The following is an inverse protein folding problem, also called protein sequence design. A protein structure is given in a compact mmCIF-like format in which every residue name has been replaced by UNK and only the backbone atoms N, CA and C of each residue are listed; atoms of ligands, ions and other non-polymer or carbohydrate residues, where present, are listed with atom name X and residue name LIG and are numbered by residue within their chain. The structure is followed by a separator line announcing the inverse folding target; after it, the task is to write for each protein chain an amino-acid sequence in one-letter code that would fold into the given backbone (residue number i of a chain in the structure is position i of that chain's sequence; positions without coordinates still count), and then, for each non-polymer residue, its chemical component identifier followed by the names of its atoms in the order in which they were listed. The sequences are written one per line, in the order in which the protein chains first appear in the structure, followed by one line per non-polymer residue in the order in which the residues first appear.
data_IF_311340275420
#
_entry.id   IF_311340275420
#
_cell.length_a   1.000
_cell.length_b   1.000
_cell.length_c   1.000
_cell.angle_alpha   90.00
_cell.angle_beta   90.00
_cell.angle_gamma   90.00
#
_symmetry.space_group_name_H-M   'P 1'
#
loop_
_entity.id
_entity.type
_entity.pdbx_description
1 polymer ?
#
# COMPACT_ATOMS: atom_id res chain seq x y z
N UNK A 1 -3.07 4.27 -7.24
CA UNK A 1 -3.62 5.32 -6.14
C UNK A 1 -2.28 5.59 -5.32
N UNK A 2 -1.34 4.53 -5.50
CA UNK A 2 -0.23 4.65 -4.85
C UNK A 2 0.56 6.01 -4.51
N UNK A 3 0.99 6.98 -5.75
CA UNK A 3 1.60 8.15 -5.82
C UNK A 3 0.36 9.03 -4.68
N UNK A 4 -1.21 8.58 -4.15
CA UNK A 4 -1.92 9.12 -3.45
C UNK A 4 -1.52 9.06 -1.92
N UNK A 5 -1.05 8.02 -1.53
CA UNK A 5 -1.01 7.52 -0.24
C UNK A 5 -0.51 8.20 1.07
N UNK A 6 -1.65 8.48 1.45
CA UNK A 6 -1.49 9.31 2.98
C UNK A 6 -1.15 8.40 4.14
N UNK A 7 -1.56 7.31 4.04
CA UNK A 7 -1.42 6.25 5.16
C UNK A 7 -1.92 4.69 4.88
N UNK A 8 -1.39 4.18 5.66
CA UNK A 8 -1.55 2.48 5.73
C UNK A 8 -2.58 1.90 7.20
N UNK A 9 -3.47 1.00 6.73
CA UNK A 9 -4.76 0.77 6.89
C UNK A 9 -4.10 -0.34 7.69
N UNK A 10 -4.50 -1.13 8.96
CA UNK A 10 -4.20 -2.45 9.68
C UNK A 10 -5.29 -2.78 10.86
N UNK A 11 -5.00 -4.02 11.06
CA UNK A 11 -6.99 -4.55 11.73
C UNK A 11 -6.15 -4.49 12.75
N UNK A 12 -5.99 -4.60 14.00
CA UNK A 12 -5.64 -4.45 15.84
C UNK A 12 -5.89 -6.08 16.05
N UNK A 13 -6.90 -6.53 15.75
CA UNK A 13 -7.95 -7.86 16.21
C UNK A 13 -6.60 -9.01 15.27
N UNK A 14 -5.80 -8.81 14.21
CA UNK A 14 -5.88 -9.97 13.02
C UNK A 14 -3.80 -10.62 13.59
N UNK A 15 -3.73 -11.47 13.96
CA UNK A 15 -2.09 -11.63 13.89
C UNK A 15 -1.50 -11.39 12.68
N UNK A 16 0.14 -11.09 12.88
CA UNK A 16 0.88 -10.63 11.86
C UNK A 16 2.07 -11.69 12.10
N UNK A 17 3.03 -11.58 10.70
CA UNK A 17 4.28 -12.16 11.07
C UNK A 17 5.26 -11.15 10.11
N UNK A 18 6.45 -11.15 10.70
CA UNK A 18 7.51 -10.60 10.24
C UNK A 18 8.22 -11.57 9.15
N UNK A 19 8.51 -12.13 7.98
CA UNK A 19 8.68 -12.68 7.10
C UNK A 19 9.99 -12.23 6.84
N UNK A 20 11.18 -12.98 6.58
CA UNK A 20 12.06 -12.73 5.74
C UNK A 20 12.85 -13.60 4.20
N UNK A 21 12.48 -13.20 3.17
CA UNK A 21 12.69 -14.01 2.55
C UNK A 21 13.94 -14.19 2.25
N UNK A 22 14.40 -15.75 1.97
CA UNK A 22 15.61 -16.37 1.10
C UNK A 22 15.85 -16.73 -0.09
N UNK A 23 14.75 -16.67 -0.66
CA UNK A 23 14.89 -17.10 -2.08
C UNK A 23 16.64 -16.33 -2.59
N UNK A 24 16.78 -16.85 -3.33
CA UNK A 24 17.84 -16.33 -5.05
C UNK A 24 17.10 -15.31 -5.48
N UNK A 25 17.57 -13.98 -5.66
CA UNK A 25 16.73 -12.92 -6.79
C UNK A 25 16.59 -11.55 -5.89
N UNK A 26 15.67 -10.97 -6.22
CA UNK A 26 15.50 -9.51 -6.45
C UNK A 26 15.03 -9.29 -5.01
N UNK A 27 14.20 -10.17 -4.43
CA UNK A 27 13.74 -10.10 -3.16
C UNK A 27 14.35 -10.35 -1.65
N UNK A 28 15.62 -11.48 -2.34
CA UNK A 28 16.35 -11.60 -1.26
C UNK A 28 16.43 -10.62 0.05
N UNK A 29 16.64 -11.33 1.06
CA UNK A 29 16.66 -10.71 2.63
C UNK A 29 16.01 -9.76 2.64
N UNK A 30 15.09 -9.35 1.57
CA UNK A 30 13.71 -8.73 2.07
C UNK A 30 12.99 -9.24 3.67
N UNK A 31 12.40 -8.77 3.96
CA UNK A 31 11.59 -8.32 5.48
C UNK A 31 10.08 -8.08 4.99
N UNK A 32 9.54 -8.46 5.19
CA UNK A 32 8.11 -8.11 5.03
C UNK A 32 6.81 -8.56 6.07
N UNK A 33 5.99 -7.63 6.37
CA UNK A 33 4.66 -7.75 7.61
C UNK A 33 3.72 -8.23 6.58
N UNK A 34 2.91 -9.48 7.06
CA UNK A 34 1.72 -9.70 6.32
C UNK A 34 0.57 -10.09 7.33
N UNK A 35 -0.45 -10.11 7.47
CA UNK A 35 -1.44 -11.29 7.89
C UNK A 35 -0.91 -12.45 8.44
N UNK A 36 -1.34 -13.46 9.13
CA UNK A 36 -0.85 -14.67 9.28
C UNK A 36 -1.67 -15.41 8.69
N UNK A 37 -2.72 -15.27 8.60
CA UNK A 37 -4.00 -15.90 7.68
C UNK A 37 -3.74 -15.97 6.08
N UNK A 38 -3.08 -14.72 5.47
CA UNK A 38 -2.39 -14.33 4.21
C UNK A 38 -1.28 -14.43 3.87
N UNK A 39 -0.53 -15.59 4.34
CA UNK A 39 1.39 -15.87 4.39
C UNK A 39 1.15 -16.67 3.30
N UNK A 40 0.27 -18.09 3.16
CA UNK A 40 0.39 -19.33 1.68
C UNK A 40 0.41 -18.05 0.36
N UNK A 41 -1.22 -17.23 0.64
CA UNK A 41 -1.47 -16.62 -0.64
C UNK A 41 -0.68 -15.57 -1.53
N UNK A 42 0.54 -14.69 -0.51
CA UNK A 42 1.23 -14.03 -0.89
C UNK A 42 2.52 -14.84 -0.95
N UNK A 43 3.01 -16.01 -0.62
CA UNK A 43 3.68 -16.42 -1.04
C UNK A 43 4.34 -17.10 -2.86
N UNK A 44 2.68 -17.41 -2.40
CA UNK A 44 2.36 -18.05 -3.95
C UNK A 44 2.02 -17.09 -4.72
N UNK A 45 1.47 -15.72 -4.81
CA UNK A 45 1.33 -14.94 -5.90
C UNK A 45 2.47 -13.96 -5.90
N UNK A 46 3.62 -14.17 -5.20
CA UNK A 46 4.80 -13.34 -4.92
C UNK A 46 6.02 -14.59 -5.28
N UNK A 47 5.69 -15.50 -5.72
CA UNK A 47 6.42 -17.02 -5.63
C UNK A 47 7.60 -17.08 -4.83
N UNK A 48 7.31 -16.89 -3.51
CA UNK A 48 8.42 -17.09 -2.45
C UNK A 48 8.18 -18.31 -2.54
N UNK A 49 9.86 -19.21 -2.31
CA UNK A 49 9.83 -20.49 -2.53
C UNK A 49 10.24 -20.68 -0.66
N UNK A 50 11.16 -19.98 -0.35
CA UNK A 50 11.87 -20.13 1.14
C UNK A 50 11.98 -18.68 1.35
N UNK A 51 11.54 -18.81 2.70
CA UNK A 51 11.43 -17.73 4.03
C UNK A 51 12.20 -18.46 5.62
N UNK A 52 12.42 -16.85 6.09
CA UNK A 52 12.29 -17.36 7.49
C UNK A 52 11.46 -16.67 7.97
N UNK A 53 10.89 -17.07 9.41
CA UNK A 53 9.79 -16.13 9.80
C UNK A 53 10.64 -15.70 11.53
N UNK A 54 10.39 -14.57 11.31
CA UNK A 54 11.40 -13.44 12.55
C UNK A 54 10.38 -13.53 13.64
N UNK A 55 9.25 -13.08 13.56
CA UNK A 55 8.55 -12.82 14.49
C UNK A 55 7.26 -12.94 14.01
N UNK A 56 5.99 -13.61 15.41
CA UNK A 56 4.44 -13.52 15.42
C UNK A 56 4.06 -12.03 16.41
N UNK A 57 3.29 -11.52 16.02
CA UNK A 57 2.99 -10.48 17.07
C UNK A 57 1.36 -10.33 16.70
N UNK A 58 0.43 -9.41 17.53
CA UNK A 58 -1.05 -8.69 17.25
C UNK A 58 -0.54 -7.50 16.32
N UNK A 59 -1.96 -7.44 15.57
CA UNK A 59 -1.77 -6.22 14.91
C UNK A 59 -2.11 -4.98 15.52
N UNK A 60 -2.79 -4.42 16.81
CA UNK A 60 -2.35 -3.66 18.01
C UNK A 60 -0.94 -3.16 18.07
N UNK A 61 -0.11 -3.97 17.83
CA UNK A 61 1.40 -3.64 18.14
C UNK A 61 1.59 -2.78 16.81
N UNK A 62 1.04 -2.61 15.75
CA UNK A 62 1.11 -1.76 15.19
C UNK A 62 1.13 -0.29 14.68
N UNK A 63 0.19 -0.10 16.20
CA UNK A 63 -0.12 1.42 16.64
C UNK A 63 0.95 2.44 16.97
N UNK A 64 0.74 3.14 16.35
CA UNK A 64 1.73 4.25 16.55
C UNK A 64 2.95 3.79 15.44
N UNK A 65 3.24 2.96 14.55
CA UNK A 65 3.85 2.93 13.33
C UNK A 65 4.52 4.03 12.91
N UNK A 66 5.08 4.62 12.23
CA UNK A 66 5.40 5.45 10.64
C UNK A 66 5.99 5.17 10.01
N UNK A 67 6.04 5.00 8.76
CA UNK A 67 6.54 4.48 7.48
C UNK A 67 6.38 5.59 6.65
N UNK A 68 7.62 4.80 5.30
CA UNK A 68 8.56 5.86 4.69
C UNK A 68 6.99 5.55 3.37
N UNK A 69 7.01 6.41 2.52
CA UNK A 69 6.57 6.42 1.28
C UNK A 69 7.38 5.54 0.48
N UNK A 70 6.74 4.92 -0.57
CA UNK A 70 7.78 4.15 -1.58
C UNK A 70 8.53 4.63 -2.30
N UNK A 71 8.45 5.67 -2.27
CA UNK A 71 8.80 6.58 -3.58
C UNK A 71 9.85 8.25 -2.34
N UNK A 72 9.96 7.81 -1.02
CA UNK A 72 10.79 8.98 -0.55
C UNK A 72 12.10 9.29 -0.68
N UNK A 73 12.40 10.57 -1.05
CA UNK A 73 13.42 11.09 -1.44
C UNK A 73 12.93 11.27 -3.31
N UNK A 74 11.95 11.12 -3.63
CA UNK A 74 11.70 11.41 -4.45
C UNK A 74 10.34 12.49 -5.07
N UNK A 75 10.44 13.43 -3.61
CA UNK A 75 9.01 14.54 -3.24
C UNK A 75 8.25 13.82 -2.41
N UNK A 76 7.97 12.36 -1.57
CA UNK A 76 7.49 12.09 -1.25
C UNK A 76 7.80 12.03 0.51
N UNK A 77 8.40 12.98 1.20
CA UNK A 77 9.65 12.95 2.20
C UNK A 77 8.28 13.52 3.30
N UNK A 78 7.22 12.52 3.51
CA UNK A 78 6.29 12.64 4.47
C UNK A 78 6.16 11.43 5.39
N UNK A 79 5.95 11.72 6.38
CA UNK A 79 5.17 10.68 6.96
C UNK A 79 4.05 9.54 7.05
N UNK A 80 3.96 8.61 6.26
CA UNK A 80 2.93 7.60 6.05
C UNK A 80 2.45 6.87 7.87
N UNK A 81 1.37 7.14 8.45
CA UNK A 81 0.95 6.38 9.39
C UNK A 81 0.32 5.41 9.84
N UNK A 82 0.21 4.32 10.47
CA UNK A 82 -0.14 3.16 10.61
C UNK A 82 -1.99 3.45 11.39
N UNK A 83 -2.91 3.26 10.84
CA UNK A 83 -4.26 3.42 11.26
C UNK A 83 -4.93 2.23 11.58
N UNK A 84 -5.41 1.90 12.52
CA UNK A 84 -6.82 0.86 12.77
C UNK A 84 -7.62 1.09 11.94
N UNK A 85 -8.20 -0.13 11.19
CA UNK A 85 -9.16 0.32 10.42
C UNK A 85 -10.27 -1.31 10.40
N UNK A 86 -11.53 -1.78 10.99
CA UNK A 86 -11.90 -2.75 10.67
C UNK A 86 -12.39 -3.52 9.39
N UNK A 87 -12.36 -2.41 8.71
CA UNK A 87 -12.29 -2.92 7.57
C UNK A 87 -10.95 -3.88 6.37
N UNK A 88 -10.05 -3.76 7.24
CA UNK A 88 -8.83 -4.60 7.09
C UNK A 88 -9.32 -6.24 7.48
N UNK A 89 -9.53 -6.98 6.27
CA UNK A 89 -9.69 -7.95 6.20
C UNK A 89 -8.53 -9.29 5.45
N UNK A 90 -8.85 -10.27 5.75
CA UNK A 90 -8.15 -11.81 5.40
C UNK A 90 -8.57 -12.66 4.27
N UNK A 91 -9.31 -11.74 3.28
CA UNK A 91 -9.70 -12.13 2.05
C UNK A 91 -8.61 -12.22 0.98
N UNK A 92 -7.95 -11.25 1.38
CA UNK A 92 -6.89 -10.65 -0.22
C UNK A 92 -5.91 -9.82 0.20
N UNK A 93 -4.84 -9.71 -0.54
CA UNK A 93 -3.65 -8.66 -0.19
C UNK A 93 -2.97 -9.20 1.13
N UNK A 94 -2.55 -8.44 1.92
CA UNK A 94 -1.30 -8.64 2.64
C UNK A 94 -1.59 -8.65 4.05
N UNK A 95 -2.76 -7.96 4.62
CA UNK A 95 -3.45 -7.76 5.69
C UNK A 95 -3.34 -6.28 6.08
N UNK A 96 -2.37 -5.44 5.31
CA UNK A 96 -2.01 -3.91 5.39
C UNK A 96 -2.35 -3.74 4.36
N UNK A 97 -3.01 -2.14 4.53
CA UNK A 97 -3.88 -1.90 3.00
C UNK A 97 -3.43 -0.48 3.23
N UNK A 98 -3.02 -0.04 1.83
CA UNK A 98 -2.58 1.83 1.48
C UNK A 98 -3.98 2.64 1.62
N UNK A 99 -3.76 3.72 2.25
CA UNK A 99 -5.03 4.79 2.02
C UNK A 99 -4.60 5.79 1.41
N UNK A 100 -5.55 6.18 0.52
CA UNK A 100 -5.56 6.99 -0.64
C UNK A 100 -6.93 8.34 -0.44
N UNK A 101 -6.79 9.49 0.66
CA UNK A 101 -8.19 9.84 1.11
C UNK A 101 -9.16 10.49 -0.29
N UNK A 102 -8.22 10.76 -1.08
CA UNK A 102 -8.85 11.36 -2.21
C UNK A 102 -9.37 10.65 -3.39
N UNK A 103 -9.66 9.16 -2.64
CA UNK A 103 -9.69 8.17 -3.82
C UNK A 103 -10.39 7.01 -3.30
N UNK A 104 -11.16 7.48 -2.00
CA UNK A 104 -12.26 5.93 -1.70
C UNK A 104 -12.60 6.71 -0.24
N UNK A 105 -13.83 6.28 -0.41
CA UNK A 105 -14.72 6.90 0.72
C UNK A 105 -13.99 6.23 2.63
N UNK A 106 -13.83 4.99 2.23
CA UNK A 106 -13.27 4.32 4.20
C UNK A 106 -11.75 4.83 4.03
N UNK A 107 -11.41 5.06 2.84
CA UNK A 107 -9.91 6.10 3.16
C UNK A 107 -9.95 7.14 3.87
N UNK A 108 -11.29 8.01 2.98
CA UNK A 108 -11.45 9.63 3.35
C UNK A 108 -11.60 9.57 4.65
N UNK A 109 -12.29 8.33 5.73
CA UNK A 109 -13.31 8.59 6.66
C UNK A 109 -11.98 8.31 7.93
N UNK A 110 -11.36 7.61 7.59
CA UNK A 110 -10.42 6.83 7.85
C UNK A 110 -9.22 7.58 8.19
N UNK A 111 -8.78 8.37 6.95
CA UNK A 111 -7.56 9.43 7.21
C UNK A 111 -8.35 10.72 7.76
N UNK A 112 -9.08 11.32 7.75
CA UNK A 112 -10.14 12.64 7.90
C UNK A 112 -10.60 12.37 10.03
N UNK A 113 -10.56 11.74 10.47
CA UNK A 113 -10.78 10.63 12.05
C UNK A 113 -9.42 10.99 12.38
N UNK A 114 -8.05 10.89 11.84
CA UNK A 114 -7.13 10.59 12.47
C UNK A 114 -6.22 12.23 11.95
N UNK A 115 -6.93 13.07 11.57
CA UNK A 115 -6.39 14.57 11.26
C UNK A 115 -5.55 15.07 10.07
N UNK A 116 -5.90 13.48 9.14
CA UNK A 116 -5.23 13.52 7.52
C UNK A 116 -6.24 13.95 6.63
N UNK A 117 -6.14 15.34 6.35
CA UNK A 117 -6.67 16.08 5.26
C UNK A 117 -6.74 14.78 3.37
N UNK A 118 -7.58 14.90 2.80
CA UNK A 118 -7.66 14.95 1.31
C UNK A 118 -7.08 16.32 0.83
N UNK A 119 -6.50 16.01 0.00
CA UNK A 119 -5.80 17.08 -1.00
C UNK A 119 -6.50 16.51 -2.56
N UNK A 120 -6.84 17.69 -3.40
CA UNK A 120 -6.83 16.95 -4.42
C UNK A 120 -5.64 16.95 -5.30
N UNK A 121 -5.35 15.04 -5.48
CA UNK A 121 -4.38 14.86 -6.25
C UNK A 121 -4.86 14.73 -7.97
N UNK A 122 -6.03 14.56 -8.66
CA UNK A 122 -6.43 14.43 -9.90
C UNK A 122 -7.57 15.08 -10.21
N UNK A 123 -7.70 16.26 -11.33
CA UNK A 123 -8.26 17.37 -11.42
C UNK A 123 -9.37 16.62 -12.48
N UNK A 124 -10.27 17.58 -12.77
CA UNK A 124 -11.69 17.38 -13.52
C UNK A 124 -11.15 16.32 -14.89
N UNK A 125 -10.12 16.75 -15.51
CA UNK A 125 -9.56 15.87 -16.87
C UNK A 125 -8.94 14.47 -16.83
N UNK A 126 -9.06 14.19 -15.19
CA UNK A 126 -8.10 12.81 -14.63
C UNK A 126 -6.67 12.94 -15.10
N UNK A 127 -6.10 13.65 -14.86
CA UNK A 127 -4.82 13.67 -14.41
C UNK A 127 -4.71 14.45 -13.24
N UNK A 128 -2.87 13.75 -12.68
CA UNK A 128 -2.67 13.93 -11.44
C UNK A 128 -2.36 15.11 -11.36
N UNK A 129 -2.86 15.92 -10.32
CA UNK A 129 -1.88 17.72 -10.15
C UNK A 129 -0.85 17.40 -9.04
N UNK A 130 -0.51 19.02 -9.09
CA UNK A 130 0.99 18.84 -8.63
C UNK A 130 1.07 18.77 -7.14
N UNK A 131 0.24 17.93 -6.58
CA UNK A 131 -0.03 17.18 -5.45
C UNK A 131 0.68 15.94 -5.59
N UNK A 132 0.85 15.60 -6.65
CA UNK A 132 1.42 14.53 -6.81
C UNK A 132 2.65 14.42 -7.26
N UNK A 133 4.05 14.79 -6.84
CA UNK A 133 5.07 14.72 -7.50
C UNK A 133 5.26 13.30 -8.62
N UNK A 134 6.03 13.78 -9.26
CA UNK A 134 6.71 12.67 -10.56
C UNK A 134 5.62 12.24 -11.14
N UNK A 135 4.60 12.51 -11.07
CA UNK A 135 2.88 12.31 -12.07
C UNK A 135 2.38 13.31 -12.21
N UNK A 136 2.84 14.67 -11.88
CA UNK A 136 2.25 15.74 -12.42
C UNK A 136 1.44 16.10 -13.91
N UNK A 137 0.57 16.08 -14.00
CA UNK A 137 0.30 15.82 -15.77
C UNK A 137 -0.16 15.12 -16.00
N UNK A 138 -0.18 13.78 -15.32
CA UNK A 138 -0.13 12.19 -16.06
C UNK A 138 -1.96 12.15 -16.37
N UNK A 139 -2.18 11.57 -17.24
CA UNK A 139 -3.60 10.71 -17.09
C UNK A 139 -3.51 9.41 -16.29
N UNK A 140 -4.42 9.47 -15.29
CA UNK A 140 -4.46 8.57 -13.82
C UNK A 140 -4.38 6.96 -14.71
N UNK A 141 -4.95 6.76 -15.88
CA UNK A 141 -4.65 5.68 -16.66
C UNK A 141 -3.41 5.43 -17.36
N UNK A 142 -2.94 6.49 -17.87
CA UNK A 142 -1.64 6.18 -18.28
C UNK A 142 -0.24 6.45 -17.46
N UNK A 143 -0.63 6.71 -16.27
CA UNK A 143 0.11 6.98 -15.14
C UNK A 143 0.85 5.48 -14.26
N UNK A 144 -0.67 4.67 -14.61
CA UNK A 144 -0.17 3.24 -14.21
C UNK A 144 0.88 2.21 -14.32
N UNK A 145 1.41 1.98 -15.37
CA UNK A 145 2.35 1.33 -16.12
C UNK A 145 3.44 2.24 -15.40
N UNK A 146 3.47 3.53 -15.27
CA UNK A 146 4.78 4.24 -15.07
C UNK A 146 4.62 3.93 -13.63
N UNK A 147 4.04 3.87 -12.60
CA UNK A 147 4.13 3.33 -11.25
C UNK A 147 4.46 2.57 -11.05
N UNK A 148 4.52 1.76 -11.97
CA UNK A 148 4.85 0.12 -11.55
C UNK A 148 6.43 -0.02 -11.77
N UNK A 149 7.02 1.05 -12.78
CA UNK A 149 8.13 0.67 -13.41
C UNK A 149 9.20 1.18 -12.14
N UNK A 150 8.04 2.57 -11.50
CA UNK A 150 8.99 3.43 -10.18
C UNK A 150 9.01 2.60 -9.47
N UNK A 151 8.09 1.86 -9.25
CA UNK A 151 8.45 1.15 -7.80
C UNK A 151 9.57 -0.37 -8.01
N UNK A 152 9.34 -0.40 -9.23
CA UNK A 152 10.90 -1.30 -9.55
C UNK A 152 12.04 -0.88 -9.70
N UNK A 153 12.20 0.32 -9.93
CA UNK A 153 13.61 0.95 -9.97
C UNK A 153 13.70 0.90 -8.22
N UNK A 154 12.79 1.19 -7.62
CA UNK A 154 12.85 1.42 -6.02
C UNK A 154 12.71 0.21 -5.48
N UNK A 155 13.08 -0.58 -5.57
CA UNK A 155 13.13 -1.83 -5.50
C UNK A 155 11.99 -2.07 -4.51
N UNK A 156 10.95 -1.62 -4.05
CA UNK A 156 9.44 -1.11 -3.70
C UNK A 156 8.23 -2.40 -4.07
N UNK A 157 8.31 -3.14 -5.00
CA UNK A 157 6.98 -4.01 -5.75
C UNK A 157 7.97 -5.27 -5.54
N UNK A 158 6.44 -5.37 -4.49
CA UNK A 158 6.66 -7.07 -4.84
C UNK A 158 6.47 -7.97 -5.22
N UNK A 159 4.91 -7.74 -5.66
CA UNK A 159 4.16 -8.12 -6.90
C UNK A 159 3.00 -7.70 -7.92
N UNK A 160 3.16 -7.71 -8.89
CA UNK A 160 1.64 -6.79 -9.23
C UNK A 160 1.32 -7.86 -10.65
N UNK A 161 -0.26 -7.54 -10.52
CA UNK A 161 -1.18 -8.36 -11.04
C UNK A 161 -2.17 -7.41 -11.66
N UNK A 162 -3.28 -8.14 -13.06
CA UNK A 162 -4.48 -7.06 -13.45
C UNK A 162 -5.46 -7.77 -12.49
N UNK A 163 -6.77 -6.76 -12.43
CA UNK A 163 -7.60 -6.63 -11.59
C UNK A 163 -8.60 -6.43 -12.16
N UNK A 164 -9.83 -6.87 -12.87
CA UNK A 164 -11.01 -6.64 -13.17
C UNK A 164 -11.78 -6.15 -12.21
N UNK A 165 -12.00 -4.69 -12.16
CA UNK A 165 -13.13 -4.49 -10.94
C UNK A 165 -14.14 -3.45 -11.62
N UNK A 166 -15.15 -3.88 -11.85
CA UNK A 166 -16.78 -2.55 -12.26
C UNK A 166 -17.34 -2.00 -11.09
N UNK A 167 -16.56 -0.77 -11.40
CA UNK A 167 -17.67 0.48 -10.92
C UNK A 167 -19.00 1.02 -11.25
N UNK A 168 -20.01 0.97 -10.42
CA UNK A 168 -20.96 2.05 -10.84
C UNK A 168 -20.86 2.72 -10.82
N UNK A 169 -20.67 3.25 -11.93
CA UNK A 169 -21.26 4.71 -12.53
C UNK A 169 -22.57 4.96 -12.32
N UNK A 170 -22.82 6.49 -11.95
CA UNK A 170 -23.56 7.63 -11.61
C UNK A 170 -23.89 8.85 -12.81
N UNK A 171 -24.96 8.61 -13.70
CA UNK A 171 -25.46 9.01 -14.49
C UNK A 171 -26.15 10.61 -14.33
#
# INVERSE_FOLDING_TARGET
TIPANKALAFNEGLDYLIIQITDEGNLNDKKIVIAEALLSSVLKECQIKEFKNLKKFKGKDLKGTICNHPFFNLGYDYDIPMLEARFVTTEQGTGIVHCAPSHGPDDFNLCLNNGIKAIETVDDDGKYTKNVSLFEGLHIFKANPIVIEKLKEQNKLLSNGELVHSYPHSW
#
